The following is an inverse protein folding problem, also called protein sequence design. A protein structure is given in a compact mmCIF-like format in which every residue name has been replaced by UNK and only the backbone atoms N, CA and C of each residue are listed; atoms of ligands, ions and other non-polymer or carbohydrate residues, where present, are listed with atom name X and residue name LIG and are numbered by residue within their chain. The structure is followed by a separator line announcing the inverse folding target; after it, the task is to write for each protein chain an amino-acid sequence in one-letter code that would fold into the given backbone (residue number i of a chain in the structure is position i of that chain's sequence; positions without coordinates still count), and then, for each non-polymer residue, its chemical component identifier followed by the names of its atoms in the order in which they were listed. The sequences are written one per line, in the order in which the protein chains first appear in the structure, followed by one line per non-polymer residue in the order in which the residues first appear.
data_IF_355716909951
#
_entry.id   IF_355716909951
#
_cell.length_a   1.000
_cell.length_b   1.000
_cell.length_c   1.000
_cell.angle_alpha   90.00
_cell.angle_beta   90.00
_cell.angle_gamma   90.00
#
_symmetry.space_group_name_H-M   'P 1'
#
loop_
_entity.id
_entity.type
_entity.pdbx_description
1 polymer ?
#
# COMPACT_ATOMS: atom_id res chain seq x y z
N UNK A 1 3.82 -5.24 -0.05
CA UNK A 1 4.12 -6.89 -1.34
C UNK A 1 3.03 -7.24 -1.21
N UNK A 2 1.97 -7.76 -1.93
CA UNK A 2 0.68 -8.77 -1.47
C UNK A 2 1.35 -10.36 -1.88
N UNK A 3 0.62 -10.84 -1.05
CA UNK A 3 2.01 -12.42 -0.58
C UNK A 3 0.95 -13.05 -1.80
N UNK A 4 -0.30 -12.65 -2.33
CA UNK A 4 -1.07 -13.49 -3.27
C UNK A 4 -0.57 -13.23 -4.48
N UNK A 5 -0.15 -11.96 -4.85
CA UNK A 5 0.50 -11.82 -5.93
C UNK A 5 1.80 -12.32 -6.33
N UNK A 6 2.30 -12.33 -4.84
CA UNK A 6 3.99 -12.98 -4.89
C UNK A 6 3.85 -14.87 -5.97
N UNK A 7 2.63 -15.25 -4.64
CA UNK A 7 2.66 -16.41 -5.27
C UNK A 7 1.74 -17.12 -6.59
N UNK A 8 1.18 -16.07 -7.23
CA UNK A 8 0.28 -16.09 -8.09
C UNK A 8 1.51 -16.11 -9.52
N UNK A 9 2.22 -15.07 -9.43
CA UNK A 9 3.95 -14.80 -9.94
C UNK A 9 4.82 -15.80 -10.04
N UNK A 10 4.83 -16.53 -9.06
CA UNK A 10 5.71 -18.08 -8.92
C UNK A 10 5.17 -18.90 -9.45
N UNK A 11 3.72 -19.05 -9.70
CA UNK A 11 2.96 -20.00 -10.19
C UNK A 11 2.92 -21.24 -8.86
N UNK A 12 2.76 -20.57 -7.82
CA UNK A 12 2.51 -21.37 -6.56
C UNK A 12 0.83 -21.20 -6.63
N UNK A 13 0.44 -22.15 -6.21
CA UNK A 13 -1.01 -22.40 -6.00
C UNK A 13 -2.10 -22.08 -4.57
N UNK A 14 -2.68 -20.86 -4.70
CA UNK A 14 -3.21 -19.61 -3.51
C UNK A 14 -3.92 -20.60 -2.41
N UNK A 15 -3.83 -22.06 -2.72
CA UNK A 15 -3.93 -23.07 -1.29
C UNK A 15 -2.69 -22.97 -0.78
N UNK A 16 -1.73 -22.84 -0.86
CA UNK A 16 -0.59 -22.83 -0.23
C UNK A 16 -0.87 -21.55 1.04
N UNK A 17 -1.63 -20.78 0.74
CA UNK A 17 -2.00 -19.62 1.47
C UNK A 17 -1.92 -20.16 3.06
N UNK A 18 -2.79 -21.08 3.21
CA UNK A 18 -3.28 -21.43 4.65
C UNK A 18 -2.18 -22.23 5.16
N UNK A 19 -1.18 -22.62 4.95
CA UNK A 19 0.03 -23.21 5.20
C UNK A 19 1.18 -22.20 5.65
N UNK A 20 1.38 -21.00 4.54
CA UNK A 20 2.18 -20.33 4.67
C UNK A 20 1.73 -19.29 5.61
N UNK A 21 0.73 -19.23 6.12
CA UNK A 21 -0.12 -18.25 7.48
C UNK A 21 0.15 -18.96 8.52
N UNK A 22 0.02 -20.43 8.49
CA UNK A 22 0.37 -21.25 9.66
C UNK A 22 2.10 -21.03 10.07
N UNK A 23 3.06 -21.20 8.53
CA UNK A 23 4.21 -21.08 8.83
C UNK A 23 4.80 -19.35 9.64
N UNK A 24 3.83 -18.33 9.19
CA UNK A 24 4.10 -17.02 9.52
C UNK A 24 4.05 -16.88 11.07
N UNK A 25 2.85 -17.84 11.46
CA UNK A 25 2.00 -17.61 12.64
C UNK A 25 3.04 -17.91 13.84
N UNK A 26 3.41 -19.55 13.81
CA UNK A 26 5.01 -20.23 14.31
C UNK A 26 5.80 -19.40 14.16
N UNK A 27 6.25 -18.65 13.79
CA UNK A 27 7.77 -17.92 13.61
C UNK A 27 7.53 -16.32 14.37
N UNK A 28 5.71 -15.97 14.37
CA UNK A 28 5.72 -14.58 14.51
C UNK A 28 4.46 -14.14 15.92
N UNK A 29 3.76 -15.33 15.95
CA UNK A 29 2.62 -15.62 16.80
C UNK A 29 1.43 -14.87 15.73
N UNK A 30 1.38 -14.25 15.11
CA UNK A 30 0.44 -13.56 13.75
C UNK A 30 0.33 -14.08 12.65
N UNK A 31 -0.97 -14.04 12.33
CA UNK A 31 -1.38 -14.79 11.23
C UNK A 31 -1.52 -13.02 10.10
N UNK A 32 -1.42 -13.60 8.92
CA UNK A 32 -1.08 -12.57 7.60
C UNK A 32 -2.21 -11.71 7.58
N UNK A 33 -3.43 -12.31 7.79
CA UNK A 33 -4.57 -10.86 7.70
C UNK A 33 -4.32 -10.19 9.25
N UNK A 34 -3.85 -9.77 10.46
CA UNK A 34 -3.18 -9.20 11.13
C UNK A 34 -1.86 -8.15 10.72
N UNK A 35 -1.44 -8.53 9.38
CA UNK A 35 -0.07 -7.58 8.92
C UNK A 35 -0.68 -6.83 8.38
N UNK A 36 -2.25 -6.68 7.65
CA UNK A 36 -2.68 -6.17 7.02
C UNK A 36 -2.90 -4.42 7.79
N UNK A 37 -2.70 -3.37 6.79
CA UNK A 37 -2.69 -1.79 7.37
C UNK A 37 -4.20 -1.20 7.68
N UNK A 38 -5.18 -2.28 6.85
CA UNK A 38 -6.23 -1.41 6.39
C UNK A 38 -6.91 -1.31 8.28
N UNK A 39 -6.72 -2.29 8.78
CA UNK A 39 -7.51 -1.90 10.53
C UNK A 39 -7.15 -0.24 11.19
N UNK A 40 -5.46 -0.68 11.10
CA UNK A 40 -4.90 0.49 11.35
C UNK A 40 -5.13 1.58 10.96
N UNK A 41 -5.36 1.71 9.34
CA UNK A 41 -5.85 2.82 8.74
C UNK A 41 -6.78 4.09 9.32
N UNK A 42 -7.64 3.35 10.47
CA UNK A 42 -8.85 3.80 10.50
C UNK A 42 -8.72 4.58 11.85
N UNK A 43 -7.44 4.79 12.09
CA UNK A 43 -6.94 5.40 13.80
C UNK A 43 -5.99 6.40 13.01
N UNK A 44 -5.91 6.85 11.73
CA UNK A 44 -5.46 8.15 11.25
C UNK A 44 -5.94 8.99 11.29
N UNK A 45 -5.32 10.40 12.18
CA UNK A 45 -6.21 11.69 12.72
C UNK A 45 -5.65 12.88 11.78
N UNK A 46 -4.44 12.40 11.07
CA UNK A 46 -3.93 13.76 10.33
C UNK A 46 -3.17 13.69 8.82
N UNK A 47 -3.71 14.90 8.57
CA UNK A 47 -3.37 14.90 6.89
C UNK A 47 -2.62 13.54 6.55
N UNK A 48 -3.13 13.18 5.49
CA UNK A 48 -2.64 11.86 5.19
C UNK A 48 -2.23 12.22 3.56
N UNK A 49 -1.35 12.11 2.96
CA UNK A 49 -1.00 12.03 1.19
C UNK A 49 -0.52 10.08 0.97
N UNK A 50 -1.51 9.54 0.27
CA UNK A 50 -0.68 8.36 -0.74
C UNK A 50 -0.65 8.20 -1.64
N UNK A 51 0.26 7.99 -2.06
CA UNK A 51 1.27 8.05 -3.39
C UNK A 51 1.53 6.29 -4.31
N UNK A 52 1.20 5.83 -5.25
CA UNK A 52 1.45 4.43 -5.36
C UNK A 52 1.34 4.39 -6.86
N UNK A 53 2.18 3.66 -7.84
CA UNK A 53 2.36 3.22 -8.73
C UNK A 53 0.77 2.13 -8.80
N UNK A 54 0.23 2.40 -9.95
CA UNK A 54 -1.06 2.41 -10.26
C UNK A 54 -0.70 0.44 -10.45
N UNK A 55 -0.51 0.25 -11.55
CA UNK A 55 0.42 -0.67 -12.45
C UNK A 55 1.27 -1.72 -11.77
N UNK A 56 1.85 -1.32 -10.19
CA UNK A 56 2.50 -2.27 -9.32
C UNK A 56 2.60 -3.74 -9.75
N UNK A 57 3.72 -4.39 -9.98
CA UNK A 57 3.40 -6.08 -9.93
C UNK A 57 4.14 -6.92 -8.60
N UNK A 58 3.42 -6.07 -7.58
CA UNK A 58 4.27 -6.73 -6.17
C UNK A 58 2.51 -6.09 -5.22
N UNK A 59 1.85 -5.05 -5.97
CA UNK A 59 0.70 -4.78 -5.43
C UNK A 59 -0.54 -5.03 -6.03
N UNK A 60 -1.98 -4.61 -5.92
CA UNK A 60 -3.01 -4.66 -6.63
C UNK A 60 -3.38 -2.81 -5.94
N UNK A 61 -4.24 -2.28 -6.90
CA UNK A 61 -4.65 -1.00 -6.52
C UNK A 61 -6.14 -1.38 -5.73
N UNK A 62 -6.94 -2.01 -6.07
CA UNK A 62 -7.97 -2.59 -4.47
C UNK A 62 -7.18 -2.56 -3.37
N UNK A 63 -6.30 -2.85 -2.78
CA UNK A 63 -5.70 -3.28 -1.74
C UNK A 63 -5.27 -1.24 -1.24
N UNK A 64 -4.67 -0.83 -2.21
CA UNK A 64 -4.45 0.29 -1.62
C UNK A 64 -5.47 1.45 -1.67
N UNK A 65 -6.35 1.60 -2.41
CA UNK A 65 -8.11 1.78 -2.19
C UNK A 65 -8.83 1.68 -1.01
N UNK A 66 -8.60 0.25 -0.58
CA UNK A 66 -9.09 -0.43 0.64
C UNK A 66 -8.16 0.79 1.65
N UNK A 67 -6.96 0.55 1.56
CA UNK A 67 -6.24 1.16 3.05
C UNK A 67 -6.52 2.94 2.64
N UNK A 68 -6.72 3.37 1.53
CA UNK A 68 -7.31 4.74 1.35
C UNK A 68 -8.96 5.00 2.19
N UNK A 69 -9.35 3.99 1.46
CA UNK A 69 -10.89 4.30 1.90
C UNK A 69 -10.99 4.00 3.54
N UNK A 70 -10.35 3.34 4.34
CA UNK A 70 -10.60 2.90 5.43
C UNK A 70 -9.81 4.45 6.06
N UNK A 71 -9.38 5.55 5.84
CA UNK A 71 -8.94 6.55 6.48
C UNK A 71 -10.23 7.24 6.80
N UNK A 72 -10.21 7.84 8.09
CA UNK A 72 -11.67 8.44 8.49
C UNK A 72 -11.90 10.12 8.00
N UNK A 73 -10.70 10.39 8.06
CA UNK A 73 -10.39 12.09 7.76
C UNK A 73 -10.61 12.33 6.13
N UNK A 74 -11.38 13.29 6.17
CA UNK A 74 -11.27 14.17 4.21
C UNK A 74 -10.08 14.62 4.00
N UNK A 75 -9.18 14.97 4.90
CA UNK A 75 -7.72 15.53 4.68
C UNK A 75 -6.82 14.06 4.08
N UNK A 76 -7.53 13.37 3.14
CA UNK A 76 -6.78 12.85 2.36
C UNK A 76 -6.62 12.54 0.59
N UNK A 77 -5.60 12.11 0.60
CA UNK A 77 -5.19 12.51 -0.76
C UNK A 77 -4.54 11.28 -1.60
N UNK A 78 -4.98 10.67 -2.29
CA UNK A 78 -4.06 9.51 -3.20
C UNK A 78 -4.28 9.47 -4.56
N UNK A 79 -2.96 9.43 -4.68
CA UNK A 79 -2.08 10.14 -6.24
C UNK A 79 -1.90 8.87 -6.82
N UNK A 80 -2.58 8.32 -8.00
CA UNK A 80 -1.74 7.08 -8.77
C UNK A 80 -0.81 7.78 -9.75
N UNK A 81 0.56 6.85 -9.54
CA UNK A 81 1.66 6.84 -10.93
C UNK A 81 1.29 6.08 -11.69
N UNK A 82 0.30 6.45 -13.04
CA UNK A 82 0.35 6.04 -14.09
C UNK A 82 1.57 5.51 -14.83
N UNK A 83 1.47 5.01 -16.37
CA UNK A 83 2.63 4.51 -17.13
C UNK A 83 3.89 3.63 -17.20
N UNK A 84 3.60 3.30 -15.72
CA UNK A 84 4.31 2.31 -15.38
C UNK A 84 4.50 0.88 -14.05
N UNK A 85 4.55 0.32 -14.49
CA UNK A 85 4.55 -1.03 -13.28
C UNK A 85 5.66 -1.00 -12.37
N UNK A 86 6.67 -0.07 -12.52
CA UNK A 86 8.02 -0.39 -11.66
C UNK A 86 7.75 0.07 -10.34
N UNK A 87 8.45 -0.73 -9.22
CA UNK A 87 7.66 -0.03 -7.88
C UNK A 87 8.77 1.45 -7.71
N UNK A 88 10.14 1.11 -7.95
CA UNK A 88 10.90 2.07 -7.92
C UNK A 88 10.73 3.63 -8.39
N UNK A 89 9.71 3.50 -9.67
CA UNK A 89 9.48 5.08 -10.06
C UNK A 89 8.77 5.67 -9.20
N UNK A 90 8.01 5.25 -8.29
CA UNK A 90 7.33 5.69 -7.00
C UNK A 90 7.98 6.66 -6.30
N UNK A 91 9.35 5.74 -6.15
CA UNK A 91 10.42 6.16 -4.83
C UNK A 91 11.10 7.42 -5.54
N UNK A 92 11.33 7.73 -6.88
CA UNK A 92 11.93 9.22 -7.67
C UNK A 92 11.05 10.09 -8.14
N UNK A 93 9.31 9.62 -7.66
CA UNK A 93 8.20 10.71 -8.07
C UNK A 93 8.74 12.05 -7.53
N UNK A 94 8.26 12.13 -6.37
CA UNK A 94 8.76 13.28 -5.62
C UNK A 94 10.14 14.04 -5.90
N UNK A 95 11.30 13.40 -6.57
CA UNK A 95 12.74 13.83 -7.05
C UNK A 95 12.31 14.68 -8.79
N UNK A 96 11.68 13.74 -8.90
CA UNK A 96 11.06 14.45 -10.50
C UNK A 96 9.89 15.21 -10.59
N UNK A 97 9.02 15.29 -10.01
CA UNK A 97 7.67 16.34 -9.60
C UNK A 97 7.29 16.66 -8.18
N UNK A 98 8.03 17.24 -7.87
CA UNK A 98 7.93 18.02 -6.17
C UNK A 98 6.88 18.54 -5.94
N UNK A 99 6.10 19.48 -7.22
CA UNK A 99 5.12 20.47 -6.81
C UNK A 99 4.44 19.89 -5.62
N UNK A 100 2.91 18.89 -6.18
CA UNK A 100 2.14 18.37 -5.67
C UNK A 100 2.47 17.80 -4.25
N UNK A 101 3.86 17.41 -3.84
CA UNK A 101 3.96 17.23 -2.45
C UNK A 101 4.14 18.18 -1.69
N UNK A 102 5.21 19.51 -2.16
CA UNK A 102 5.46 20.87 -1.57
C UNK A 102 4.28 21.79 -1.33
N UNK A 103 2.99 21.57 -2.24
CA UNK A 103 1.90 22.11 -2.10
C UNK A 103 1.07 21.33 -0.78
N UNK A 104 1.17 20.36 -0.48
CA UNK A 104 0.31 19.24 0.47
C UNK A 104 1.15 19.74 1.57
N UNK A 105 2.32 20.14 1.85
CA UNK A 105 3.32 20.19 3.00
C UNK A 105 2.89 21.81 3.36
N UNK A 106 2.88 23.08 2.43
CA UNK A 106 2.39 24.00 2.59
C UNK A 106 1.46 24.32 3.11
N UNK A 107 -0.02 23.30 2.56
CA UNK A 107 -1.30 22.96 3.22
C UNK A 107 -1.56 22.99 4.49
N UNK A 108 -0.47 22.05 5.39
CA UNK A 108 -0.74 21.15 6.40
C UNK A 108 0.13 21.17 7.18
N UNK A 109 1.28 21.85 6.98
CA UNK A 109 2.46 21.76 7.93
C UNK A 109 3.24 23.05 8.08
N UNK A 110 2.64 24.18 7.56
CA UNK A 110 2.88 25.84 7.65
C UNK A 110 2.66 26.27 9.08
#
# INVERSE_FOLDING_TARGET
MSTRVDLERHGIPLSYMDHLDKMVFWRTSLHLAQFSPIPAARSVTIPTYIYQVHDDINTRPEDIQAIFDAIPIPEKKLFWIENTTRRWDAYLHFQQQPEDILAWLEKYMN
#
